data_IF_019959947042
#
_entry.id   IF_019959947042
#
_cell.length_a   1.000
_cell.length_b   1.000
_cell.length_c   1.000
_cell.angle_alpha   90.00
_cell.angle_beta   90.00
_cell.angle_gamma   90.00
#
_symmetry.space_group_name_H-M   'P 1'
#
loop_
_entity.id
_entity.type
_entity.pdbx_description
1 polymer ?
#
# COMPACT_ATOMS: atom_id res chain seq x y z
N UNK A 1 -46.69 -8.00 -14.69
CA UNK A 1 -46.14 -6.91 -14.18
C UNK A 1 -45.55 -7.12 -12.02
N UNK A 2 -44.33 -7.44 -11.92
CA UNK A 2 -43.54 -7.47 -10.99
C UNK A 2 -42.51 -6.60 -10.94
N UNK A 3 -42.73 -5.42 -9.87
CA UNK A 3 -41.63 -4.55 -9.96
C UNK A 3 -40.58 -4.52 -9.83
N UNK A 4 -39.75 -4.55 -10.40
CA UNK A 4 -38.66 -4.26 -10.68
C UNK A 4 -37.72 -3.28 -9.27
N UNK A 5 -37.32 -3.65 -8.05
CA UNK A 5 -37.18 -2.65 -6.92
C UNK A 5 -35.54 -3.02 -7.19
N UNK A 6 -35.18 -2.00 -8.02
CA UNK A 6 -33.90 -1.52 -8.36
C UNK A 6 -33.14 -0.86 -7.16
N UNK A 7 -32.67 -1.94 -6.16
CA UNK A 7 -31.27 -1.23 -5.29
C UNK A 7 -30.33 -2.46 -5.94
N UNK A 8 -29.41 -1.73 -7.09
CA UNK A 8 -28.48 -1.96 -6.84
C UNK A 8 -27.33 -2.58 -5.95
N UNK A 9 -27.40 -3.92 -5.72
CA UNK A 9 -26.53 -4.70 -4.59
C UNK A 9 -25.05 -4.56 -5.14
N UNK A 10 -24.59 -2.90 -4.24
CA UNK A 10 -22.63 -2.78 -4.10
C UNK A 10 -22.32 -3.24 -3.25
N UNK A 11 -22.07 -5.17 -3.63
CA UNK A 11 -21.24 -5.41 -2.54
C UNK A 11 -20.23 -6.60 -3.13
N UNK A 12 -19.33 -6.72 -3.16
CA UNK A 12 -18.31 -8.04 -3.93
C UNK A 12 -17.75 -8.63 -2.49
N UNK A 13 -18.00 -10.19 -2.71
CA UNK A 13 -17.65 -11.19 -1.57
C UNK A 13 -16.30 -11.52 -2.23
N UNK A 14 -15.33 -11.39 -1.37
CA UNK A 14 -13.99 -11.58 -0.89
C UNK A 14 -13.60 -13.13 -0.72
N UNK A 15 -13.11 -13.61 -1.29
CA UNK A 15 -12.91 -15.35 -1.21
C UNK A 15 -11.60 -14.88 -0.10
N UNK A 16 -11.55 -15.54 1.08
CA UNK A 16 -10.66 -15.92 2.30
C UNK A 16 -9.56 -16.46 1.40
N UNK A 17 -8.22 -16.35 2.48
CA UNK A 17 -6.82 -16.98 2.37
C UNK A 17 -7.22 -18.99 2.01
N UNK A 18 -8.18 -19.25 2.85
CA UNK A 18 -8.50 -20.47 2.67
C UNK A 18 -9.85 -20.92 3.67
N UNK A 19 -10.50 -21.81 2.79
CA UNK A 19 -11.47 -22.72 3.13
C UNK A 19 -11.60 -23.54 3.72
N UNK A 20 -10.47 -24.25 4.59
CA UNK A 20 -10.10 -24.82 5.42
C UNK A 20 -10.37 -24.34 7.01
N UNK A 21 -11.43 -24.70 7.78
CA UNK A 21 -11.86 -24.09 9.30
C UNK A 21 -10.17 -24.34 10.13
N UNK A 22 -9.25 -25.73 10.25
CA UNK A 22 -8.28 -25.78 10.92
C UNK A 22 -7.11 -25.19 10.68
N UNK A 23 -7.23 -24.52 9.50
CA UNK A 23 -5.53 -23.35 8.88
C UNK A 23 -6.21 -21.93 9.29
N UNK A 24 -7.66 -21.26 9.29
CA UNK A 24 -7.64 -20.10 9.55
C UNK A 24 -7.41 -19.77 11.01
N UNK A 25 -7.39 -20.14 12.04
CA UNK A 25 -6.55 -19.87 13.26
C UNK A 25 -4.94 -19.74 13.00
N UNK A 26 -4.63 -20.35 12.87
CA UNK A 26 -2.97 -20.27 12.34
C UNK A 26 -2.48 -19.54 11.64
N UNK A 27 -3.51 -19.53 10.62
CA UNK A 27 -2.84 -18.29 9.88
C UNK A 27 -3.20 -17.01 10.22
N UNK A 28 -4.42 -16.33 10.96
CA UNK A 28 -4.30 -15.42 11.46
C UNK A 28 -3.71 -14.97 12.61
N UNK A 29 -2.88 -15.49 13.38
CA UNK A 29 -2.11 -15.55 14.13
C UNK A 29 -1.00 -15.33 13.48
N UNK A 30 -0.12 -15.86 12.44
CA UNK A 30 0.93 -15.63 11.63
C UNK A 30 0.78 -14.59 11.06
N UNK A 31 -0.14 -13.98 10.74
CA UNK A 31 -0.25 -12.87 9.70
C UNK A 31 -0.48 -11.61 11.01
N UNK A 32 -1.15 -11.72 12.14
CA UNK A 32 -1.20 -10.79 12.91
C UNK A 32 0.32 -10.46 13.56
N UNK A 33 1.02 -11.61 13.81
CA UNK A 33 2.38 -11.68 14.23
C UNK A 33 3.25 -10.63 13.12
N UNK A 34 3.38 -10.85 12.30
CA UNK A 34 3.85 -10.11 10.94
C UNK A 34 2.97 -8.70 10.75
N UNK A 35 1.68 -8.26 10.81
CA UNK A 35 1.47 -6.89 10.79
C UNK A 35 1.89 -6.34 12.22
N UNK A 36 2.23 -7.01 13.23
CA UNK A 36 2.91 -6.21 15.02
C UNK A 36 4.10 -5.93 14.84
N UNK A 37 4.68 -6.85 14.13
CA UNK A 37 6.38 -6.27 13.50
C UNK A 37 6.40 -5.38 13.13
N UNK A 38 5.57 -5.63 11.52
CA UNK A 38 6.04 -4.77 10.34
C UNK A 38 5.45 -3.18 10.95
N UNK A 39 4.55 -3.39 11.54
CA UNK A 39 3.81 -1.97 12.23
C UNK A 39 4.65 -1.03 13.09
N UNK A 40 5.40 -2.24 14.28
CA UNK A 40 5.76 -1.23 15.30
C UNK A 40 7.32 -1.12 14.68
N UNK A 41 7.99 -1.81 13.92
CA UNK A 41 9.39 -1.79 13.03
C UNK A 41 9.38 -0.24 12.72
N UNK A 42 8.63 -0.37 11.74
CA UNK A 42 8.26 1.51 10.80
C UNK A 42 8.01 1.95 11.46
N UNK A 43 7.21 2.27 12.38
CA UNK A 43 7.02 3.37 13.76
C UNK A 43 8.02 3.50 14.28
N UNK A 44 8.78 2.87 14.48
CA UNK A 44 9.99 2.83 15.19
C UNK A 44 10.99 3.43 14.32
N UNK A 45 11.16 2.90 13.02
CA UNK A 45 12.30 3.93 11.97
C UNK A 45 11.74 5.10 12.14
N UNK A 46 10.49 5.55 11.88
CA UNK A 46 9.90 6.87 11.77
C UNK A 46 10.35 7.63 13.09
N UNK A 47 9.92 7.57 13.81
CA UNK A 47 10.27 8.10 15.06
C UNK A 47 12.09 8.04 15.32
N UNK A 48 12.41 7.18 15.22
CA UNK A 48 13.75 7.12 15.24
C UNK A 48 14.81 7.71 14.68
N UNK A 49 14.46 7.76 13.19
CA UNK A 49 15.01 9.02 12.10
C UNK A 49 14.42 10.74 12.80
N UNK A 50 13.61 10.64 13.40
CA UNK A 50 13.47 12.07 13.67
C UNK A 50 13.47 12.72 15.11
N UNK A 51 14.17 11.92 15.72
CA UNK A 51 14.68 12.07 17.21
C UNK A 51 16.17 12.18 17.69
N UNK A 52 16.86 11.29 16.56
CA UNK A 52 18.59 11.81 16.34
C UNK A 52 18.68 12.25 15.18
N UNK A 53 19.55 13.77 15.58
CA UNK A 53 20.13 14.64 15.10
C UNK A 53 21.10 14.08 13.72
N UNK A 54 21.95 12.58 14.50
CA UNK A 54 22.73 12.30 13.68
C UNK A 54 22.25 11.48 12.94
N UNK A 55 20.96 10.95 12.75
CA UNK A 55 19.98 9.99 11.58
C UNK A 55 19.56 11.15 10.60
N UNK A 56 19.72 12.53 10.48
CA UNK A 56 19.24 13.25 9.58
C UNK A 56 20.04 13.44 8.10
N UNK A 57 20.24 12.17 7.89
CA UNK A 57 21.01 12.12 6.36
C UNK A 57 20.26 11.89 5.16
N UNK A 58 20.73 12.10 4.41
CA UNK A 58 19.41 11.72 2.99
C UNK A 58 18.51 10.31 2.99
N UNK A 59 19.73 9.23 3.23
CA UNK A 59 19.38 7.90 3.13
C UNK A 59 18.35 7.65 4.44
N UNK A 60 18.52 8.11 5.67
CA UNK A 60 17.91 7.96 6.05
C UNK A 60 16.08 8.74 6.48
N UNK A 61 16.65 9.76 5.68
CA UNK A 61 15.03 10.61 5.43
C UNK A 61 14.18 9.86 3.93
N UNK A 62 15.14 9.07 3.11
CA UNK A 62 14.42 8.27 2.36
C UNK A 62 13.70 6.74 3.18
N UNK A 63 14.26 6.46 4.35
CA UNK A 63 14.01 5.40 4.81
C UNK A 63 12.72 5.74 6.03
N UNK A 64 12.30 6.54 6.21
CA UNK A 64 11.37 7.36 6.72
C UNK A 64 10.34 7.35 6.16
N UNK A 65 10.56 7.59 4.74
CA UNK A 65 9.36 7.73 3.62
C UNK A 65 8.98 5.99 3.23
N UNK A 66 10.24 5.13 3.00
CA UNK A 66 9.77 4.29 3.18
C UNK A 66 9.18 3.53 4.13
N UNK A 67 9.34 3.64 5.07
CA UNK A 67 8.37 3.05 6.18
C UNK A 67 6.97 3.78 6.65
N UNK A 68 7.10 4.71 5.54
CA UNK A 68 5.30 5.64 5.97
C UNK A 68 4.79 4.74 4.63
N UNK A 69 5.21 4.94 3.53
CA UNK A 69 4.71 3.93 2.85
C UNK A 69 4.43 2.23 3.16
N UNK A 70 5.09 1.51 4.37
CA UNK A 70 4.95 0.08 4.28
C UNK A 70 4.26 -0.03 5.41
N UNK A 71 3.54 1.52 6.29
CA UNK A 71 3.11 1.27 7.29
C UNK A 71 1.23 1.48 6.47
N UNK A 72 1.15 2.65 5.89
CA UNK A 72 0.46 2.75 4.51
C UNK A 72 -0.22 1.54 4.52
N UNK A 73 0.63 0.50 3.27
CA UNK A 73 0.37 -0.53 3.13
C UNK A 73 -0.31 -1.64 3.97
N UNK A 74 0.34 -2.03 4.77
CA UNK A 74 0.01 -2.80 5.82
C UNK A 74 -1.56 -2.58 6.75
N UNK A 75 -1.47 -1.23 6.65
CA UNK A 75 -3.24 -0.69 7.36
C UNK A 75 -3.87 -0.99 6.39
N UNK A 76 -3.45 -0.78 4.78
CA UNK A 76 -4.97 -1.06 3.79
C UNK A 76 -4.87 -2.18 3.68
N UNK A 77 -4.32 -3.26 3.45
CA UNK A 77 -4.34 -4.90 3.69
C UNK A 77 -4.72 -5.70 4.65
N UNK A 78 -4.20 -4.94 5.92
CA UNK A 78 -3.72 -5.68 7.22
C UNK A 78 -5.19 -5.65 7.75
N UNK A 79 -5.72 -4.79 8.24
CA UNK A 79 -7.54 -4.61 8.70
C UNK A 79 -8.33 -5.62 7.92
N UNK A 80 -8.19 -5.24 6.50
CA UNK A 80 -9.54 -6.31 6.21
C UNK A 80 -9.51 -7.57 5.80
N UNK A 81 -8.10 -7.64 5.34
CA UNK A 81 -7.80 -9.23 5.86
C UNK A 81 -7.97 -9.86 7.32
N UNK A 82 -7.54 -9.29 8.44
CA UNK A 82 -8.47 -9.44 9.80
C UNK A 82 -9.69 -9.73 9.65
N UNK A 83 -10.40 -8.79 9.01
CA UNK A 83 -11.73 -9.29 9.19
C UNK A 83 -12.38 -10.65 8.15
N UNK A 84 -11.47 -9.89 7.22
CA UNK A 84 -12.11 -12.03 6.17
C UNK A 84 -11.41 -13.08 7.23
N UNK A 85 -10.58 -13.09 8.89
CA UNK A 85 -10.78 -14.32 9.03
C UNK A 85 -11.62 -14.49 10.28
N UNK A 86 -12.20 -13.26 10.47
CA UNK A 86 -13.32 -13.16 11.54
C UNK A 86 -14.88 -13.51 11.31
N UNK A 87 -15.10 -12.84 10.05
CA UNK A 87 -16.46 -13.07 9.58
C UNK A 87 -16.67 -13.91 8.71
N UNK A 88 -17.65 -14.80 8.55
CA UNK A 88 -17.99 -15.90 7.67
C UNK A 88 -18.50 -14.85 6.35
N UNK A 89 -19.02 -13.80 6.03
CA UNK A 89 -19.31 -13.22 4.81
C UNK A 89 -18.73 -11.73 4.78
N UNK A 90 -17.76 -12.31 3.64
CA UNK A 90 -16.56 -11.00 3.48
C UNK A 90 -17.25 -9.95 2.14
N UNK A 91 -18.15 -9.03 2.71
CA UNK A 91 -19.02 -8.24 2.00
C UNK A 91 -17.57 -6.55 1.92
N UNK A 92 -17.07 -6.64 1.19
CA UNK A 92 -16.61 -5.15 0.69
C UNK A 92 -17.33 -4.22 -0.49
N UNK A 93 -17.99 -2.87 0.34
CA UNK A 93 -18.64 -2.12 -0.54
C UNK A 93 -17.80 -1.36 -1.90
N UNK A 94 -18.14 -1.54 -3.46
CA UNK A 94 -17.53 -0.85 -4.73
C UNK A 94 -16.70 0.12 -3.99
N UNK A 95 -17.18 1.19 -3.33
CA UNK A 95 -16.49 2.04 -2.96
C UNK A 95 -15.09 1.74 -1.81
N UNK A 96 -15.05 1.11 -1.21
CA UNK A 96 -14.43 0.86 -0.34
C UNK A 96 -13.18 -0.40 -1.21
N UNK A 97 -13.33 -1.03 -1.81
CA UNK A 97 -12.56 -2.08 -3.06
C UNK A 97 -11.48 -1.02 -3.68
N UNK A 98 -12.70 0.08 -3.92
CA UNK A 98 -12.13 1.14 -5.37
C UNK A 98 -11.26 1.82 -4.12
N UNK A 99 -11.26 2.27 -2.93
CA UNK A 99 -10.18 2.88 -2.03
C UNK A 99 -8.70 2.60 -1.84
N UNK A 100 -9.34 0.65 -1.88
CA UNK A 100 -8.26 0.08 -0.83
C UNK A 100 -7.09 -0.04 -2.35
N UNK A 101 -7.94 -0.36 -3.55
CA UNK A 101 -6.73 -0.80 -4.30
C UNK A 101 -5.98 0.18 -5.27
N UNK A 102 -6.86 2.02 -4.39
CA UNK A 102 -6.11 2.99 -5.13
C UNK A 102 -4.46 3.56 -3.98
N UNK A 103 -5.10 3.29 -2.82
CA UNK A 103 -4.16 3.29 -1.82
C UNK A 103 -3.10 1.88 -1.75
N UNK A 104 -2.97 1.13 -2.24
CA UNK A 104 -2.06 -0.31 -2.84
C UNK A 104 -1.72 0.65 -4.10
N UNK A 105 -1.93 0.69 -4.74
CA UNK A 105 -1.58 1.18 -6.20
C UNK A 105 -0.26 2.50 -5.45
N UNK A 106 -1.00 3.35 -4.91
CA UNK A 106 -0.18 4.25 -4.65
C UNK A 106 1.05 4.11 -3.70
N UNK A 107 1.15 3.21 -2.92
CA UNK A 107 2.08 2.65 -1.57
C UNK A 107 3.53 2.06 -2.70
N UNK A 108 2.44 0.95 -3.40
CA UNK A 108 4.15 -0.02 -4.09
C UNK A 108 4.76 1.07 -5.16
N UNK A 109 3.60 1.89 -5.98
CA UNK A 109 4.80 2.57 -6.99
C UNK A 109 5.78 3.37 -6.24
N UNK A 110 5.23 4.30 -4.81
CA UNK A 110 5.70 4.86 -4.37
C UNK A 110 7.03 3.92 -3.77
N UNK A 111 7.03 2.97 -3.09
CA UNK A 111 8.30 2.38 -2.76
C UNK A 111 9.33 2.10 -3.67
N UNK A 112 9.25 1.54 -4.98
CA UNK A 112 9.95 1.47 -6.07
C UNK A 112 10.45 2.39 -6.22
N UNK A 113 10.06 3.95 -6.44
CA UNK A 113 10.61 5.18 -6.48
C UNK A 113 11.43 5.12 -5.12
N UNK A 114 11.43 5.28 -4.41
CA UNK A 114 12.09 5.47 -2.69
C UNK A 114 13.18 4.98 -3.05
N UNK A 115 12.80 3.24 -3.29
CA UNK A 115 14.30 2.30 -3.24
C UNK A 115 15.47 2.71 -4.55
N UNK A 116 14.53 3.29 -5.14
CA UNK A 116 14.97 3.51 -6.73
C UNK A 116 16.29 5.28 -6.18
N UNK A 117 15.62 5.72 -5.40
CA UNK A 117 16.03 7.07 -4.94
C UNK A 117 16.88 6.94 -3.60
N UNK A 118 16.75 5.67 -3.01
CA UNK A 118 18.12 5.36 -2.05
C UNK A 118 19.39 4.20 -2.94
N UNK A 119 19.14 4.11 -3.99
CA UNK A 119 20.03 3.02 -4.86
C UNK A 119 20.72 4.35 -5.16
N UNK A 120 20.62 5.50 -5.69
CA UNK A 120 20.85 6.61 -6.63
C UNK A 120 21.68 7.17 -5.51
N UNK A 121 21.28 7.58 -3.71
CA UNK A 121 22.21 8.10 -2.84
C UNK A 121 23.06 7.54 -3.13
N UNK A 122 23.38 6.04 -2.86
CA UNK A 122 24.31 5.34 -2.62
C UNK A 122 24.89 5.10 -3.57
N UNK A 123 25.17 5.46 -4.98
CA UNK A 123 25.65 5.05 -6.09
C UNK A 123 26.40 6.69 -6.19
N UNK A 124 25.88 8.06 -5.69
CA UNK A 124 26.22 9.05 -5.85
C UNK A 124 27.38 9.62 -4.58
N UNK A 125 27.24 8.72 -3.27
CA UNK A 125 28.04 9.14 -2.68
C UNK A 125 29.60 8.25 -2.48
N UNK A 126 29.26 7.07 -3.34
CA UNK A 126 30.71 6.39 -3.79
C UNK A 126 31.29 6.87 -4.88
N UNK A 127 30.46 7.01 -6.08
CA UNK A 127 31.31 7.45 -7.44
C UNK A 127 31.50 9.49 -7.42
N UNK A 128 30.76 10.06 -6.47
CA UNK A 128 30.94 11.49 -6.51
C UNK A 128 31.11 12.06 -5.21
N UNK A 129 32.01 11.68 -4.32
CA UNK A 129 32.01 11.71 -2.73
C UNK A 129 32.19 13.71 -2.69
N UNK A 130 33.03 14.17 -3.61
CA UNK A 130 33.18 15.31 -3.39
C UNK A 130 31.90 16.18 -3.44
N UNK A 131 30.95 16.23 -4.60
CA UNK A 131 29.70 16.78 -4.95
C UNK A 131 28.78 16.26 -4.51
N UNK A 132 28.55 15.51 -3.73
CA UNK A 132 27.52 14.54 -2.83
C UNK A 132 26.42 15.76 -2.06
N UNK A 133 27.19 15.77 -1.65
CA UNK A 133 26.28 17.23 -0.75
C UNK A 133 25.31 18.17 -1.46
N UNK A 134 26.13 18.53 -2.96
CA UNK A 134 25.54 19.47 -3.83
C UNK A 134 24.22 18.38 -4.65
N UNK A 135 24.50 17.38 -4.43
CA UNK A 135 23.86 16.92 -6.06
C UNK A 135 22.33 16.00 -4.77
N UNK A 136 22.87 15.47 -3.48
CA UNK A 136 22.41 14.95 -2.59
C UNK A 136 21.92 15.97 -1.59
N UNK A 137 21.54 17.20 -2.04
CA UNK A 137 21.29 18.37 -0.63
C UNK A 137 19.26 17.89 -0.34
N UNK A 138 19.39 18.50 1.02
CA UNK A 138 17.66 18.56 1.58
C UNK A 138 16.78 18.76 0.44
N UNK A 139 16.46 20.18 -0.59
CA UNK A 139 15.80 20.39 -1.75
C UNK A 139 15.53 19.26 -2.74
N UNK A 140 16.98 18.66 -2.95
CA UNK A 140 16.94 17.13 -4.39
C UNK A 140 15.84 15.82 -3.45
N UNK A 141 16.65 15.98 -2.45
CA UNK A 141 15.71 15.00 -1.36
C UNK A 141 14.39 15.04 -1.41
N UNK A 142 13.69 16.19 -0.86
CA UNK A 142 12.27 16.69 -1.12
C UNK A 142 11.82 16.30 -2.58
N UNK A 143 12.00 16.87 -3.51
CA UNK A 143 11.68 16.82 -5.05
C UNK A 143 12.13 15.26 -5.34
N UNK A 144 12.73 14.65 -5.50
CA UNK A 144 12.95 13.00 -5.54
C UNK A 144 11.85 12.33 -4.82
N UNK A 145 11.09 12.59 -3.31
CA UNK A 145 10.09 12.32 -2.78
C UNK A 145 8.80 13.18 -3.11
N UNK A 146 8.50 14.02 -3.66
CA UNK A 146 7.13 14.64 -3.17
C UNK A 146 7.17 14.37 -4.94
N UNK A 147 8.05 14.54 -5.72
CA UNK A 147 7.34 13.66 -7.61
C UNK A 147 6.52 12.39 -8.01
N UNK A 148 7.37 11.44 -6.61
CA UNK A 148 6.86 9.87 -6.52
C UNK A 148 5.35 10.06 -5.96
N UNK A 149 5.66 10.77 -4.92
CA UNK A 149 4.15 10.63 -4.58
C UNK A 149 2.89 11.49 -5.57
N UNK A 150 3.30 11.94 -5.81
CA UNK A 150 2.24 13.24 -7.01
C UNK A 150 2.00 11.86 -7.97
N UNK A 151 3.12 11.16 -8.65
CA UNK A 151 3.02 10.78 -10.01
C UNK A 151 2.16 9.33 -9.59
N UNK A 152 2.48 8.81 -8.32
CA UNK A 152 1.62 7.53 -7.77
C UNK A 152 0.15 7.55 -7.21
N UNK A 153 0.54 8.94 -7.11
CA UNK A 153 -1.68 9.20 -6.83
C UNK A 153 -2.51 9.44 -8.24
N UNK A 154 -1.38 10.16 -8.89
CA UNK A 154 -2.02 10.46 -10.19
C UNK A 154 -2.44 9.15 -11.17
N UNK A 155 -1.41 8.13 -11.26
CA UNK A 155 -1.35 6.79 -11.63
C UNK A 155 -2.51 6.30 -11.30
N UNK A 156 -2.39 5.69 -9.67
CA UNK A 156 -3.54 4.79 -8.80
C UNK A 156 -4.68 5.43 -9.37
N UNK A 157 -5.08 7.16 -9.32
CA UNK A 157 -6.16 7.47 -10.08
C UNK A 157 -6.67 7.25 -10.73
N UNK A 158 -5.76 7.56 -11.95
CA UNK A 158 -6.12 6.96 -13.46
C UNK A 158 -6.60 5.52 -13.77
N UNK A 159 -6.03 4.54 -12.93
CA UNK A 159 -5.53 2.76 -13.57
C UNK A 159 -7.40 2.59 -12.37
N UNK A 160 -7.49 3.47 -11.12
CA UNK A 160 -8.62 3.14 -10.63
C UNK A 160 -9.61 3.26 -11.03
N UNK A 161 -9.96 4.64 -11.31
CA UNK A 161 -11.39 5.27 -12.72
C UNK A 161 -11.25 4.68 -13.60
N UNK A 162 -10.24 4.10 -14.42
CA UNK A 162 -10.02 3.23 -16.09
C UNK A 162 -11.14 1.78 -15.19
N UNK A 163 -10.30 0.68 -14.24
CA UNK A 163 -10.91 -0.40 -13.69
C UNK A 163 -12.32 0.33 -13.53
N UNK A 164 -12.80 1.17 -12.76
CA UNK A 164 -14.21 1.16 -12.32
C UNK A 164 -14.86 1.86 -13.11
N UNK A 165 -14.63 2.74 -14.62
CA UNK A 165 -15.40 3.40 -15.20
C UNK A 165 -16.02 2.27 -16.66
N UNK A 166 -14.74 0.66 -16.53
CA UNK A 166 -15.35 -0.22 -17.46
C UNK A 166 -16.57 -0.59 -17.18
N UNK A 167 -17.52 -0.47 -17.59
CA UNK A 167 -18.78 -1.48 -17.36
C UNK A 167 -18.75 -2.80 -16.98
N UNK A 168 -19.42 -3.83 -16.33
CA UNK A 168 -19.07 -4.98 -15.60
C UNK A 168 -19.97 -5.49 -16.19
N UNK A 169 -19.98 -6.05 -17.06
CA UNK A 169 -21.00 -7.27 -17.52
C UNK A 169 -20.80 -8.86 -17.47
N UNK A 170 -20.91 -8.87 -16.17
CA UNK A 170 -20.50 -10.64 -15.65
C UNK A 170 -20.41 -10.91 -14.26
N UNK A 171 -20.70 -11.87 -13.87
CA UNK A 171 -20.46 -12.30 -12.39
C UNK A 171 -19.74 -11.89 -11.37
N UNK A 172 -19.77 -11.28 -10.53
CA UNK A 172 -18.81 -10.20 -9.32
C UNK A 172 -18.01 -10.64 -8.48
N UNK A 173 -17.19 -12.05 -8.98
CA UNK A 173 -16.51 -12.48 -7.89
C UNK A 173 -15.06 -12.49 -7.97
N UNK A 174 -14.83 -11.25 -7.07
CA UNK A 174 -13.36 -11.39 -6.56
C UNK A 174 -12.43 -12.49 -6.00
N UNK A 175 -11.93 -13.17 -6.71
CA UNK A 175 -11.11 -14.03 -6.23
C UNK A 175 -10.12 -14.13 -5.26
N UNK A 176 -9.73 -12.62 -4.86
CA UNK A 176 -8.58 -12.55 -4.62
C UNK A 176 -8.72 -11.89 -2.89
N UNK A 177 -7.78 -11.89 -2.28
CA UNK A 177 -7.93 -11.43 -0.64
C UNK A 177 -8.27 -9.97 -0.73
N UNK A 178 -7.55 -8.77 -1.54
CA UNK A 178 -7.34 -8.08 -2.32
C UNK A 178 -8.25 -7.33 -3.68
N UNK A 179 -9.13 -6.15 -3.54
CA UNK A 179 -9.26 -5.87 -4.83
C UNK A 179 -8.29 -5.58 -5.57
N UNK A 180 -7.85 -6.83 -6.42
CA UNK A 180 -7.08 -7.01 -7.57
C UNK A 180 -7.21 -6.32 -8.75
N UNK A 181 -6.37 -5.78 -9.97
CA UNK A 181 -6.99 -5.93 -11.45
C UNK A 181 -7.16 -6.89 -11.54
N UNK A 182 -8.87 -7.54 -11.99
CA UNK A 182 -9.20 -8.23 -12.36
C UNK A 182 -9.58 -8.57 -14.19
N UNK A 183 -8.85 -9.32 -14.97
CA UNK A 183 -8.95 -9.23 -16.49
C UNK A 183 -10.46 -9.36 -16.58
#
# INVERSE_FOLDING_TARGET
METHNGTELNEFILMGITDHPELQAPLFGLFLIIYMISVVGNLGMIILTKMDSKLQTPMYFFLRHLAFTDLGYSTTVGPKMFVNFVENQNVISYYSCAIQLAFFLVFIVSEIFILSAMSYDRYVAICNPLLYPVIMSQRVCWVLVAIPYVYSTFVSLLVTVKLFNLSFCGYRVISHFYCDSLP
#
